data_IF_484222628430
#
_entry.id   IF_484222628430
#
_cell.length_a   1.000
_cell.length_b   1.000
_cell.length_c   1.000
_cell.angle_alpha   90.00
_cell.angle_beta   90.00
_cell.angle_gamma   90.00
#
_symmetry.space_group_name_H-M   'P 1'
#
loop_
_entity.id
_entity.type
_entity.pdbx_description
1 polymer ?
#
# COMPACT_ATOMS: atom_id res chain seq x y z
N UNK A 1 1.69 -16.67 -19.46
CA UNK A 1 2.65 -15.78 -19.41
C UNK A 1 4.01 -15.39 -18.72
N UNK A 2 4.52 -16.16 -18.28
CA UNK A 2 5.42 -15.67 -17.02
C UNK A 2 5.80 -14.26 -17.13
N UNK A 3 5.31 -13.50 -16.22
CA UNK A 3 5.25 -12.03 -15.41
C UNK A 3 6.54 -11.70 -16.04
N UNK A 4 6.74 -10.25 -17.11
CA UNK A 4 8.17 -9.97 -16.98
C UNK A 4 8.63 -8.75 -15.27
N UNK A 5 9.87 -9.31 -15.02
CA UNK A 5 10.21 -8.11 -13.90
C UNK A 5 9.44 -6.99 -13.83
N UNK A 6 9.34 -6.62 -12.97
CA UNK A 6 8.61 -5.35 -12.53
C UNK A 6 8.86 -4.45 -11.18
N UNK A 7 9.06 -3.08 -11.27
CA UNK A 7 9.40 -2.56 -9.72
C UNK A 7 8.20 -2.03 -9.45
N UNK A 8 8.11 -2.07 -8.46
CA UNK A 8 7.01 -0.70 -7.45
C UNK A 8 7.91 0.25 -6.67
N UNK A 9 7.48 1.43 -6.50
CA UNK A 9 7.56 2.12 -6.65
C UNK A 9 6.98 2.50 -5.14
N UNK A 10 7.78 2.62 -3.92
CA UNK A 10 7.03 3.16 -2.47
C UNK A 10 8.34 4.18 -2.26
N UNK A 11 7.40 5.48 -1.88
CA UNK A 11 8.01 6.34 -0.91
C UNK A 11 8.37 6.18 0.36
N UNK A 12 9.07 6.37 0.93
CA UNK A 12 8.80 7.27 2.56
C UNK A 12 8.96 8.57 2.75
N UNK A 13 8.14 9.07 3.38
CA UNK A 13 8.68 10.75 3.78
C UNK A 13 9.10 10.91 5.44
N UNK A 14 9.72 11.90 5.33
CA UNK A 14 10.96 11.77 6.67
C UNK A 14 9.44 12.43 7.90
N UNK A 15 8.30 12.63 7.50
CA UNK A 15 7.46 12.75 8.80
C UNK A 15 6.41 11.46 8.44
N UNK A 16 7.31 10.47 8.46
CA UNK A 16 6.84 8.67 8.67
C UNK A 16 5.53 8.62 7.93
N UNK A 17 5.08 9.56 6.84
CA UNK A 17 3.95 8.94 5.94
C UNK A 17 4.63 8.27 4.86
N UNK A 18 3.81 7.88 3.99
CA UNK A 18 4.10 6.56 3.07
C UNK A 18 3.01 7.00 1.86
N UNK A 19 3.78 7.03 0.59
CA UNK A 19 2.94 6.73 -0.22
C UNK A 19 3.35 5.37 -1.42
N UNK A 20 2.70 4.78 -1.78
CA UNK A 20 2.32 3.43 -2.06
C UNK A 20 1.48 2.97 -3.38
N UNK A 21 1.96 2.11 -4.42
CA UNK A 21 0.74 1.80 -5.64
C UNK A 21 -0.10 1.66 -4.71
N UNK A 22 -0.90 1.23 -3.97
CA UNK A 22 -2.44 0.95 -3.48
C UNK A 22 -2.70 2.25 -3.05
N UNK A 23 -2.14 3.41 -2.44
CA UNK A 23 -2.55 4.93 -2.45
C UNK A 23 -2.65 5.62 -3.60
N UNK A 24 -2.20 5.05 -4.86
CA UNK A 24 -2.53 5.91 -5.86
C UNK A 24 -3.76 5.37 -6.34
N UNK A 25 -4.21 4.11 -6.24
CA UNK A 25 -5.15 3.52 -6.80
C UNK A 25 -6.37 3.86 -6.49
N UNK A 26 -6.39 3.95 -5.09
CA UNK A 26 -7.23 4.91 -4.24
C UNK A 26 -7.19 6.57 -4.86
N UNK A 27 -6.14 7.47 -5.12
CA UNK A 27 -6.59 8.34 -5.56
C UNK A 27 -7.38 8.48 -6.86
N UNK A 28 -6.88 7.75 -7.94
CA UNK A 28 -7.21 7.52 -9.32
C UNK A 28 -8.72 6.78 -8.89
N UNK A 29 -9.14 6.09 -8.33
CA UNK A 29 -10.62 5.47 -7.66
C UNK A 29 -11.58 6.84 -7.68
N UNK A 30 -10.87 7.54 -6.25
CA UNK A 30 -11.89 8.41 -5.39
C UNK A 30 -11.78 9.36 -6.66
N UNK A 31 -10.86 9.86 -7.73
CA UNK A 31 -11.40 10.50 -9.35
C UNK A 31 -12.33 10.25 -9.43
N UNK A 32 -12.43 9.16 -9.80
CA UNK A 32 -13.40 8.48 -11.04
C UNK A 32 -14.78 8.15 -10.10
N UNK A 33 -15.17 7.74 -8.80
CA UNK A 33 -16.01 7.46 -8.01
C UNK A 33 -16.76 8.47 -7.42
N UNK A 34 -16.08 9.43 -7.60
CA UNK A 34 -16.01 10.64 -6.54
C UNK A 34 -16.96 9.83 -5.08
N UNK A 35 -16.01 9.55 -4.61
CA UNK A 35 -17.25 8.35 -3.54
C UNK A 35 -15.99 7.44 -2.71
N UNK A 36 -15.74 7.50 -1.23
CA UNK A 36 -15.36 6.97 -0.33
C UNK A 36 -15.75 5.01 -0.63
N UNK A 37 -17.06 5.41 -0.55
CA UNK A 37 -17.83 3.88 -0.59
C UNK A 37 -17.81 3.33 -1.64
N UNK A 38 -18.09 4.16 -2.78
CA UNK A 38 -17.70 3.90 -4.15
C UNK A 38 -16.07 3.42 -4.70
N UNK A 39 -15.46 3.81 -4.15
CA UNK A 39 -13.61 3.79 -4.29
C UNK A 39 -13.66 2.50 -3.35
N UNK A 40 -14.10 2.17 -2.36
CA UNK A 40 -13.86 0.71 -1.45
C UNK A 40 -14.96 -0.06 -2.13
N UNK A 41 -15.78 -0.49 -3.01
CA UNK A 41 -16.61 -1.37 -3.82
C UNK A 41 -15.72 -1.11 -4.79
N UNK A 42 -15.24 -0.68 -5.68
CA UNK A 42 -14.23 -0.93 -7.04
C UNK A 42 -13.00 -1.39 -6.56
N UNK A 43 -12.35 -1.08 -5.52
CA UNK A 43 -11.06 -1.58 -5.00
C UNK A 43 -10.75 -2.84 -4.23
N UNK A 44 -12.69 -3.27 -4.16
CA UNK A 44 -12.85 -4.66 -3.21
C UNK A 44 -12.31 -4.80 -2.05
N UNK A 45 -11.68 -3.34 -1.46
CA UNK A 45 -11.47 -3.09 0.11
C UNK A 45 -12.41 -2.67 1.12
N UNK A 46 -12.46 -3.03 2.16
CA UNK A 46 -13.82 -2.69 3.27
C UNK A 46 -13.97 -0.97 3.36
N UNK A 47 -14.90 -0.63 3.79
CA UNK A 47 -14.78 1.16 3.63
C UNK A 47 -14.00 1.50 4.95
N UNK A 48 -13.69 0.55 5.89
CA UNK A 48 -12.78 0.99 7.22
C UNK A 48 -11.42 1.36 6.76
N UNK A 49 -10.82 0.24 5.75
CA UNK A 49 -9.74 0.45 5.09
C UNK A 49 -9.51 1.78 4.22
N UNK A 50 -10.30 1.92 3.41
CA UNK A 50 -10.38 2.56 2.70
C UNK A 50 -10.39 4.37 2.86
N UNK A 51 -11.17 4.28 4.15
CA UNK A 51 -11.42 5.37 5.24
C UNK A 51 -9.55 6.12 5.41
N UNK A 52 -9.97 4.69 6.60
CA UNK A 52 -8.01 5.04 7.07
C UNK A 52 -6.71 5.48 6.38
N UNK A 53 -6.90 4.78 4.70
CA UNK A 53 -5.64 5.15 3.68
C UNK A 53 -6.12 6.59 3.22
N UNK A 54 -7.26 7.43 3.22
CA UNK A 54 -7.88 8.40 2.68
C UNK A 54 -7.52 9.07 3.96
N UNK A 55 -7.78 9.14 5.40
CA UNK A 55 -7.21 10.07 6.20
C UNK A 55 -5.43 9.94 6.51
N UNK A 56 -5.11 8.94 5.77
CA UNK A 56 -3.56 8.64 6.30
C UNK A 56 -2.86 9.46 5.04
N UNK A 57 -3.49 9.75 4.21
CA UNK A 57 -3.14 10.53 2.67
C UNK A 57 -3.18 11.94 3.31
N UNK A 58 -4.86 12.71 3.98
CA UNK A 58 -4.10 13.42 3.83
C UNK A 58 -3.76 14.20 5.47
N UNK A 59 -3.37 13.16 6.34
CA UNK A 59 -2.15 13.82 7.14
C UNK A 59 -0.55 13.54 6.84
N UNK A 60 -0.46 12.63 5.87
CA UNK A 60 0.86 13.09 5.22
C UNK A 60 1.48 14.25 4.81
N UNK A 61 0.23 14.83 4.23
CA UNK A 61 0.81 16.06 3.45
C UNK A 61 0.51 17.62 4.00
N UNK A 62 1.25 18.89 3.97
CA UNK A 62 0.09 19.91 4.18
C UNK A 62 -1.10 20.41 3.67
N UNK A 63 -1.10 20.43 2.84
CA UNK A 63 -2.14 20.34 1.93
C UNK A 63 -3.42 18.84 0.99
N UNK A 64 -4.43 19.17 2.28
CA UNK A 64 -5.49 17.60 1.80
C UNK A 64 -5.13 17.41 0.38
N UNK A 65 -5.08 15.95 0.16
CA UNK A 65 -5.34 15.34 -1.31
C UNK A 65 -6.87 14.77 -1.30
N UNK A 66 -7.63 14.79 -0.64
CA UNK A 66 -8.97 14.44 -0.45
C UNK A 66 -10.19 15.61 0.45
N UNK A 67 -11.01 16.18 -0.47
CA UNK A 67 -11.82 16.35 0.21
C UNK A 67 -13.12 15.53 0.13
N UNK A 68 -13.58 15.83 1.68
CA UNK A 68 -14.77 14.79 1.39
C UNK A 68 -16.01 15.79 2.37
N UNK A 69 -17.58 15.38 1.92
CA UNK A 69 -18.71 15.88 2.13
C UNK A 69 -19.68 14.91 2.42
N UNK A 70 -19.80 14.81 3.65
CA UNK A 70 -20.94 13.78 4.47
C UNK A 70 -22.45 14.62 3.73
N UNK A 71 -23.21 13.43 3.35
CA UNK A 71 -24.51 14.10 3.33
C UNK A 71 -25.08 14.48 1.96
N UNK A 72 -23.73 14.85 1.40
CA UNK A 72 -24.10 15.33 -0.25
C UNK A 72 -23.97 14.33 -1.16
N UNK A 73 -25.61 14.78 -1.69
CA UNK A 73 -25.94 13.75 -2.90
C UNK A 73 -25.31 13.95 -4.25
N UNK A 74 -24.94 12.29 -4.74
CA UNK A 74 -24.12 12.68 -6.44
C UNK A 74 -22.61 12.80 -6.43
N UNK A 75 -21.98 12.64 -4.64
CA UNK A 75 -20.40 12.54 -4.62
C UNK A 75 -20.09 13.11 -2.84
N UNK A 76 -19.59 12.40 -2.47
CA UNK A 76 -19.09 12.10 -0.88
C UNK A 76 -17.78 12.58 -0.80
N UNK A 77 -16.57 12.65 -1.78
CA UNK A 77 -15.37 12.97 -1.84
C UNK A 77 -15.10 13.24 -3.16
N UNK A 78 -13.93 14.35 -2.90
CA UNK A 78 -12.90 14.73 -4.23
C UNK A 78 -11.56 14.79 -3.80
N UNK A 79 -10.76 14.65 -5.15
CA UNK A 79 -9.20 15.14 -4.68
C UNK A 79 -9.24 16.75 -5.08
N UNK A 80 -8.47 17.01 -4.59
CA UNK A 80 -7.79 18.34 -4.51
C UNK A 80 -6.92 18.44 -5.92
N UNK A 81 -6.75 19.54 -5.97
CA UNK A 81 -5.52 20.00 -7.00
C UNK A 81 -4.06 19.53 -6.46
N UNK A 82 -3.79 19.17 -5.43
CA UNK A 82 -2.95 18.67 -4.78
C UNK A 82 -3.11 17.16 -4.99
N UNK A 83 -3.85 16.61 -5.01
CA UNK A 83 -4.12 15.67 -5.29
C UNK A 83 -4.13 14.54 -6.62
N UNK A 84 -4.61 15.57 -7.87
CA UNK A 84 -4.37 15.61 -9.52
C UNK A 84 -2.27 15.98 -9.48
N UNK A 85 -1.41 17.03 -8.51
CA UNK A 85 -0.25 17.10 -8.82
C UNK A 85 0.46 15.65 -8.39
N UNK A 86 -0.33 15.21 -7.54
CA UNK A 86 0.54 13.96 -6.56
C UNK A 86 0.71 12.82 -7.88
N UNK A 87 -0.61 12.42 -8.59
CA UNK A 87 -0.77 11.51 -9.08
C UNK A 87 0.31 11.72 -10.53
N UNK A 88 0.55 12.93 -11.08
CA UNK A 88 1.05 13.15 -11.72
C UNK A 88 2.84 13.00 -11.95
N UNK A 89 3.17 13.47 -10.64
CA UNK A 89 4.39 13.50 -9.90
C UNK A 89 4.91 11.92 -9.82
N UNK A 90 3.85 11.01 -8.99
CA UNK A 90 4.10 10.10 -9.08
C UNK A 90 4.21 9.38 -10.18
N UNK A 91 3.60 8.85 -11.85
CA UNK A 91 3.69 8.80 -12.76
C UNK A 91 4.78 8.76 -13.28
N UNK A 92 5.43 10.24 -13.18
CA UNK A 92 6.12 10.69 -13.77
C UNK A 92 7.65 9.68 -12.93
N UNK A 93 7.50 9.86 -11.48
CA UNK A 93 8.62 8.93 -11.15
C UNK A 93 8.97 7.40 -11.43
N UNK A 94 7.36 6.89 -11.64
CA UNK A 94 7.34 5.76 -12.38
C UNK A 94 8.02 5.26 -13.87
N UNK A 95 7.98 6.01 -14.21
CA UNK A 95 8.74 6.00 -15.97
C UNK A 95 9.81 6.53 -15.84
N UNK A 96 10.21 7.40 -15.20
CA UNK A 96 11.74 7.74 -14.82
C UNK A 96 12.29 6.45 -14.46
N UNK A 97 12.13 6.20 -13.18
CA UNK A 97 12.35 4.62 -12.59
C UNK A 97 12.56 3.73 -13.91
N UNK A 98 11.48 3.42 -14.33
CA UNK A 98 11.14 2.15 -15.00
C UNK A 98 12.25 2.52 -16.55
N UNK A 99 12.43 3.24 -17.00
CA UNK A 99 13.72 3.65 -17.89
C UNK A 99 15.23 3.59 -17.10
N UNK A 100 15.19 4.08 -16.02
CA UNK A 100 16.65 3.87 -15.34
C UNK A 100 17.26 3.11 -15.04
N UNK A 101 15.72 1.81 -14.83
CA UNK A 101 16.57 0.37 -14.43
C UNK A 101 16.44 -0.51 -15.21
N UNK A 102 15.88 -0.13 -16.39
CA UNK A 102 15.46 -1.24 -17.86
C UNK A 102 16.85 -2.17 -18.00
N UNK A 103 17.89 -1.40 -17.63
CA UNK A 103 19.41 -2.91 -18.05
C UNK A 103 19.21 -3.84 -17.21
N UNK A 104 19.44 -2.91 -16.22
CA UNK A 104 19.47 -3.90 -14.71
C UNK A 104 18.47 -4.82 -14.07
N UNK A 105 17.25 -4.69 -14.79
CA UNK A 105 16.09 -5.25 -14.43
C UNK A 105 16.13 -6.98 -15.48
N UNK A 106 16.61 -6.38 -16.82
CA UNK A 106 16.59 -7.03 -18.04
C UNK A 106 17.75 -8.24 -17.70
N UNK A 107 19.22 -8.01 -17.12
CA UNK A 107 20.33 -9.08 -16.55
C UNK A 107 19.28 -9.86 -15.31
N UNK A 108 18.90 -9.45 -14.02
CA UNK A 108 18.42 -9.77 -13.19
C UNK A 108 17.07 -11.04 -13.74
N UNK A 109 16.41 -10.51 -14.63
CA UNK A 109 15.49 -11.36 -15.36
C UNK A 109 15.85 -12.22 -16.37
N UNK A 110 17.17 -12.36 -17.09
CA UNK A 110 17.89 -13.16 -17.96
C UNK A 110 18.45 -14.42 -16.43
N UNK A 111 18.45 -13.75 -15.25
CA UNK A 111 19.41 -14.79 -13.98
C UNK A 111 18.37 -15.41 -13.33
N UNK A 112 17.14 -15.58 -13.42
CA UNK A 112 16.06 -15.90 -12.88
C UNK A 112 16.35 -17.65 -12.78
N UNK A 113 16.55 -18.02 -12.12
CA UNK A 113 16.22 -19.82 -12.23
C UNK A 113 14.73 -19.98 -12.11
N UNK A 114 14.75 -21.22 -13.53
CA UNK A 114 13.56 -21.45 -14.16
C UNK A 114 12.85 -22.21 -13.18
N UNK A 115 13.46 -23.18 -12.41
CA UNK A 115 13.13 -24.39 -11.72
C UNK A 115 12.48 -23.74 -10.16
N UNK A 116 12.84 -22.80 -9.68
CA UNK A 116 12.52 -21.84 -8.19
C UNK A 116 11.09 -22.10 -8.15
N UNK A 117 10.94 -22.53 -6.66
CA UNK A 117 10.02 -22.72 -5.99
C UNK A 117 9.77 -22.52 -4.96
N UNK A 118 8.86 -21.00 -4.49
CA UNK A 118 8.42 -20.82 -3.28
C UNK A 118 8.21 -21.50 -2.48
N UNK A 119 9.18 -21.87 -1.38
CA UNK A 119 9.01 -22.48 -0.25
C UNK A 119 8.06 -21.78 -0.04
N UNK A 120 7.07 -22.95 0.85
CA UNK A 120 6.15 -22.84 1.38
C UNK A 120 6.84 -22.11 2.56
N UNK A 121 6.14 -20.92 3.11
CA UNK A 121 6.78 -20.32 4.37
C UNK A 121 6.37 -21.14 5.34
N UNK A 122 6.55 -21.58 6.22
CA UNK A 122 6.90 -22.92 7.20
C UNK A 122 6.74 -21.79 8.39
N UNK A 123 5.42 -21.66 9.71
CA UNK A 123 5.50 -21.33 10.48
C UNK A 123 6.48 -21.16 11.32
N UNK A 124 7.56 -20.28 11.84
CA UNK A 124 8.50 -19.66 12.70
C UNK A 124 8.50 -18.45 12.86
N UNK A 125 7.56 -18.14 14.04
CA UNK A 125 8.29 -17.79 15.18
C UNK A 125 7.14 -18.37 16.35
N UNK A 126 6.94 -19.86 16.20
CA UNK A 126 6.21 -20.31 17.55
C UNK A 126 7.14 -20.21 18.86
N UNK A 127 7.42 -19.01 19.74
CA UNK A 127 8.30 -19.27 20.38
C UNK A 127 7.96 -20.64 21.54
N UNK A 128 8.34 -21.48 22.00
CA UNK A 128 8.37 -22.33 22.83
C UNK A 128 7.80 -21.74 24.39
N UNK A 129 6.18 -22.18 24.70
CA UNK A 129 5.81 -21.72 26.05
C UNK A 129 6.09 -21.99 27.13
N UNK A 130 7.00 -21.76 27.80
CA UNK A 130 7.51 -22.03 28.80
C UNK A 130 7.15 -22.57 30.59
N UNK A 131 7.09 -23.72 30.59
CA UNK A 131 6.12 -24.24 31.86
C UNK A 131 6.26 -23.46 32.51
N UNK A 132 5.07 -23.52 33.71
CA UNK A 132 4.92 -23.24 34.75
C UNK A 132 6.11 -23.83 36.05
N UNK A 133 6.91 -23.12 36.31
CA UNK A 133 7.51 -24.27 37.35
C UNK A 133 6.45 -24.05 38.68
N UNK A 134 6.12 -25.87 38.67
CA UNK A 134 5.22 -26.01 40.10
C UNK A 134 6.37 -25.27 41.38
N UNK A 135 5.90 -24.87 42.09
CA UNK A 135 5.96 -24.38 43.36
C UNK A 135 6.11 -25.68 44.06
N UNK A 136 7.04 -26.46 44.43
CA UNK A 136 7.25 -26.74 45.77
C UNK A 136 6.78 -25.85 47.07
N UNK A 137 5.06 -26.26 47.41
CA UNK A 137 4.81 -25.81 49.07
C UNK A 137 5.94 -27.10 49.76
N UNK A 138 6.96 -26.54 50.80
CA UNK A 138 7.25 -27.25 51.82
C UNK A 138 6.16 -26.91 53.19
N UNK A 139 5.71 -28.37 53.51
CA UNK A 139 5.84 -28.58 54.82
C UNK A 139 6.41 -27.59 55.50
N UNK A 140 4.58 -27.07 56.46
CA UNK A 140 4.89 -26.71 57.96
C UNK A 140 3.68 -26.85 58.88
#
# INVERSE_FOLDING_TARGET
>A
MKGAAQIELTINFNNGGRLTPEDLLLIETIRKERSILGAARASGISYRKCWLMVDALNRTFETPVFETFPGRRGGGAEITAFGERLIALYRSMERRTRTATAAALGELQKATDPDYQKRASGAAEAAPKAEPRRARSRRS
#
